data_IF_020138074376
#
_entry.id   IF_020138074376
#
_cell.length_a   1.000
_cell.length_b   1.000
_cell.length_c   1.000
_cell.angle_alpha   90.00
_cell.angle_beta   90.00
_cell.angle_gamma   90.00
#
_symmetry.space_group_name_H-M   'P 1'
#
loop_
_entity.id
_entity.type
_entity.pdbx_description
1 polymer ?
#
# COMPACT_ATOMS: atom_id res chain seq x y z
N UNK A 1 9.86 -2.50 -1.29
CA UNK A 1 9.37 -2.51 -1.77
C UNK A 1 9.80 -3.57 -2.67
N UNK A 2 11.37 -3.61 -2.63
CA UNK A 2 12.32 -4.66 -3.53
C UNK A 2 12.41 -6.02 -3.02
N UNK A 3 11.60 -6.26 -2.10
CA UNK A 3 11.44 -7.70 -1.55
C UNK A 3 9.93 -8.18 -1.84
N UNK A 4 9.06 -7.71 -2.11
CA UNK A 4 7.80 -8.20 -2.64
C UNK A 4 8.16 -8.64 -4.22
N UNK A 5 8.97 -7.51 -4.79
CA UNK A 5 9.33 -7.76 -6.29
C UNK A 5 10.07 -8.79 -6.70
N UNK A 6 11.46 -8.96 -6.16
CA UNK A 6 12.35 -9.82 -6.02
C UNK A 6 12.29 -11.22 -5.54
N UNK A 7 11.30 -11.04 -4.15
CA UNK A 7 11.09 -12.09 -3.73
C UNK A 7 9.54 -13.03 -3.81
N UNK A 8 8.98 -12.02 -3.29
CA UNK A 8 7.61 -12.80 -3.74
C UNK A 8 6.77 -12.57 -5.16
N UNK A 9 7.58 -11.77 -5.95
CA UNK A 9 7.53 -11.85 -7.41
C UNK A 9 5.94 -11.26 -7.41
N UNK A 10 5.68 -10.07 -6.85
CA UNK A 10 4.52 -9.64 -6.62
C UNK A 10 4.49 -8.51 -7.76
N UNK A 11 3.22 -8.37 -8.67
CA UNK A 11 3.56 -7.00 -9.09
C UNK A 11 3.12 -5.71 -7.94
N UNK A 12 3.83 -4.94 -7.99
CA UNK A 12 3.59 -3.81 -7.13
C UNK A 12 2.39 -2.46 -8.27
N UNK A 13 1.62 -2.05 -7.59
CA UNK A 13 0.39 -1.63 -8.21
C UNK A 13 1.17 -0.13 -7.20
N UNK A 14 1.23 1.10 -7.84
CA UNK A 14 1.53 2.20 -6.64
C UNK A 14 0.57 3.03 -6.74
N UNK A 15 0.40 3.84 -5.72
CA UNK A 15 -0.68 4.77 -5.15
C UNK A 15 0.16 6.66 -5.77
N UNK A 16 -0.57 7.36 -5.23
CA UNK A 16 -0.44 8.31 -5.59
C UNK A 16 -0.07 9.45 -4.64
N UNK A 17 0.77 10.45 -4.09
CA UNK A 17 1.02 11.20 -2.97
C UNK A 17 0.91 12.50 -3.50
N UNK A 18 0.23 13.55 -3.04
CA UNK A 18 -0.46 14.82 -3.70
C UNK A 18 0.03 15.60 -2.06
N UNK A 19 1.19 16.44 -2.81
CA UNK A 19 1.34 17.72 -1.57
C UNK A 19 0.86 18.68 -2.07
N UNK A 20 0.18 19.37 -1.01
CA UNK A 20 -0.98 20.65 -0.81
C UNK A 20 -0.39 21.50 0.28
N UNK A 21 -0.20 22.74 -0.32
CA UNK A 21 0.59 23.82 1.08
C UNK A 21 -1.15 24.11 1.88
N UNK A 22 -0.50 24.45 3.32
CA UNK A 22 -1.08 24.61 4.31
C UNK A 22 -1.94 25.97 4.00
N UNK A 23 -3.28 25.89 4.21
CA UNK A 23 -3.81 27.25 4.27
C UNK A 23 -4.85 26.73 5.22
N UNK A 24 -4.90 28.52 5.56
CA UNK A 24 -6.36 28.63 6.20
C UNK A 24 -7.78 28.16 5.97
N UNK A 25 -8.62 27.70 6.33
CA UNK A 25 -9.62 27.26 5.96
C UNK A 25 -10.54 28.36 5.63
N UNK A 26 -10.38 29.23 6.79
CA UNK A 26 -11.21 30.76 6.73
C UNK A 26 -10.90 31.65 5.51
N UNK A 27 -9.51 32.13 6.03
CA UNK A 27 -9.04 33.30 5.02
C UNK A 27 -8.18 32.78 3.69
N UNK A 28 -7.84 31.72 3.37
CA UNK A 28 -7.32 30.85 2.74
C UNK A 28 -5.50 31.47 2.54
N UNK A 29 -5.18 32.03 3.67
CA UNK A 29 -3.58 32.83 3.77
C UNK A 29 -2.67 31.24 3.60
N UNK A 30 -1.76 31.53 3.66
CA UNK A 30 -0.07 30.68 3.91
C UNK A 30 -0.38 30.33 4.93
N UNK A 31 -0.32 28.82 5.66
CA UNK A 31 -0.06 28.53 6.90
C UNK A 31 1.08 27.83 6.97
N UNK A 32 1.89 28.07 8.05
CA UNK A 32 3.03 26.94 8.62
C UNK A 32 2.81 26.32 9.99
N UNK A 33 3.23 25.26 10.24
CA UNK A 33 3.10 24.38 10.89
C UNK A 33 4.13 24.50 12.30
N UNK A 34 4.13 24.42 13.51
CA UNK A 34 4.94 25.07 14.51
C UNK A 34 6.27 24.15 14.24
N UNK A 35 6.32 22.78 13.61
CA UNK A 35 7.63 22.59 13.09
C UNK A 35 8.02 22.75 11.75
N UNK A 36 7.71 23.95 11.31
CA UNK A 36 8.40 24.57 10.47
C UNK A 36 7.61 24.21 8.61
N UNK A 37 7.02 23.18 9.02
CA UNK A 37 6.44 22.97 7.06
C UNK A 37 5.19 23.72 7.24
N UNK A 38 5.20 23.90 5.75
CA UNK A 38 4.21 24.97 5.22
C UNK A 38 3.28 23.99 4.18
N UNK A 39 3.75 22.64 3.87
CA UNK A 39 2.78 21.96 3.14
C UNK A 39 2.48 20.40 3.58
N UNK A 40 1.59 19.95 3.70
CA UNK A 40 1.01 18.19 3.30
C UNK A 40 0.85 17.79 2.28
N UNK A 41 1.23 16.47 3.22
CA UNK A 41 1.15 14.77 2.03
C UNK A 41 -0.43 14.72 2.38
N UNK A 42 -1.00 14.34 1.18
CA UNK A 42 -2.29 13.50 1.26
C UNK A 42 -2.08 12.43 0.49
N UNK A 43 -2.50 11.03 0.70
CA UNK A 43 -2.03 9.75 0.10
C UNK A 43 -3.63 10.25 -1.45
N UNK A 44 -3.48 9.54 -2.53
CA UNK A 44 -3.99 9.37 -3.22
C UNK A 44 -4.10 7.98 -4.09
N UNK A 45 -5.09 7.57 -4.54
CA UNK A 45 -5.14 6.22 -5.71
C UNK A 45 -4.86 4.88 -5.00
N UNK A 46 -4.75 4.51 -3.47
CA UNK A 46 -4.54 3.56 -3.10
C UNK A 46 -6.13 2.98 -3.19
N UNK A 47 -7.21 3.07 -2.64
CA UNK A 47 -8.15 2.39 -2.94
C UNK A 47 -8.61 2.15 -4.35
N UNK A 48 -8.69 3.46 -5.35
CA UNK A 48 -8.64 3.23 -6.10
C UNK A 48 -8.41 2.05 -6.97
N UNK A 49 -6.98 2.02 -6.97
CA UNK A 49 -6.03 0.78 -7.69
C UNK A 49 -6.43 -0.22 -6.90
N UNK A 50 -6.73 -0.92 -5.58
CA UNK A 50 -7.16 -1.80 -4.96
C UNK A 50 -8.58 -2.07 -5.32
N UNK A 51 -9.33 -1.55 -5.52
CA UNK A 51 -10.99 -1.65 -6.01
C UNK A 51 -11.13 -1.97 -7.30
N UNK A 52 -10.50 -1.16 -8.53
CA UNK A 52 -10.11 -1.65 -9.70
C UNK A 52 -9.69 -2.74 -9.55
N UNK A 53 -8.24 -3.10 -9.55
CA UNK A 53 -7.67 -4.24 -9.87
C UNK A 53 -8.45 -5.47 -9.13
N UNK A 54 -9.19 -5.30 -7.75
CA UNK A 54 -9.93 -6.76 -7.67
C UNK A 54 -11.45 -6.85 -8.18
N UNK A 55 -11.76 -5.94 -8.81
CA UNK A 55 -13.10 -6.23 -9.79
C UNK A 55 -12.29 -6.67 -10.89
N UNK A 56 -11.36 -6.21 -11.94
CA UNK A 56 -10.90 -5.96 -12.81
C UNK A 56 -10.08 -7.89 -12.62
N UNK A 57 -9.54 -7.66 -11.95
CA UNK A 57 -9.17 -9.45 -11.84
C UNK A 57 -10.37 -10.91 -11.41
N UNK A 58 -11.29 -10.35 -11.06
CA UNK A 58 -12.71 -11.02 -10.94
C UNK A 58 -13.31 -11.50 -11.93
N UNK A 59 -13.73 -9.82 -13.11
CA UNK A 59 -13.92 -10.38 -14.29
C UNK A 59 -12.88 -11.16 -15.00
N UNK A 60 -11.85 -11.11 -15.22
CA UNK A 60 -10.73 -11.86 -15.80
C UNK A 60 -10.71 -13.22 -15.60
N UNK A 61 -11.59 -13.45 -14.36
CA UNK A 61 -11.04 -14.69 -13.82
C UNK A 61 -9.67 -15.18 -13.24
N UNK A 62 -9.15 -14.20 -12.63
CA UNK A 62 -7.41 -14.65 -12.13
C UNK A 62 -7.30 -14.94 -10.79
N UNK A 63 -8.63 -15.17 -10.44
CA UNK A 63 -7.77 -15.69 -8.88
C UNK A 63 -9.37 -16.59 -8.37
N UNK A 64 -8.96 -17.59 -7.62
CA UNK A 64 -10.78 -18.25 -6.81
C UNK A 64 -10.31 -17.90 -5.60
N UNK A 65 -9.10 -17.01 -4.89
CA UNK A 65 -9.20 -15.98 -3.60
C UNK A 65 -8.10 -14.90 -3.18
N UNK A 66 -8.72 -13.95 -3.31
CA UNK A 66 -8.27 -12.82 -2.79
C UNK A 66 -7.90 -12.57 -1.16
N UNK A 67 -6.76 -12.06 -1.26
CA UNK A 67 -6.95 -11.79 0.28
C UNK A 67 -6.45 -10.08 0.60
N UNK A 68 -7.71 -9.40 1.05
CA UNK A 68 -7.97 -7.74 1.37
C UNK A 68 -6.98 -7.77 2.71
N UNK A 69 -6.05 -7.16 2.62
CA UNK A 69 -5.39 -6.60 3.99
C UNK A 69 -5.57 -5.03 4.52
N UNK A 70 -6.95 -5.05 4.65
CA UNK A 70 -7.30 -3.96 5.03
C UNK A 70 -8.85 -3.46 5.80
N UNK A 71 -9.07 -2.58 6.90
CA UNK A 71 -9.68 -2.49 7.72
C UNK A 71 -10.60 -1.30 7.34
N UNK A 72 -9.88 -0.67 6.05
CA UNK A 72 -11.05 0.32 5.23
C UNK A 72 -12.81 -0.21 4.50
N UNK A 73 -13.17 0.34 5.37
CA UNK A 73 -14.69 0.00 4.71
C UNK A 73 -14.99 0.65 3.78
N UNK A 74 -14.00 1.69 3.11
CA UNK A 74 -14.42 2.21 1.67
C UNK A 74 -13.99 1.26 0.46
N UNK A 75 -13.25 0.11 1.15
CA UNK A 75 -13.46 -1.17 0.35
C UNK A 75 -14.63 -1.86 -0.32
N UNK A 76 -15.32 -2.07 0.68
CA UNK A 76 -16.30 -2.76 0.85
C UNK A 76 -17.56 -2.85 -0.27
N UNK A 77 -17.69 -1.86 -1.26
CA UNK A 77 -18.09 -1.65 -2.37
C UNK A 77 -17.72 -2.47 -3.63
N UNK A 78 -16.33 -2.74 -3.31
CA UNK A 78 -15.69 -3.37 -4.53
C UNK A 78 -15.49 -4.89 -4.28
N UNK A 79 -15.83 -5.39 -2.66
CA UNK A 79 -16.08 -7.06 -2.24
C UNK A 79 -17.67 -7.31 -2.53
N UNK A 80 -17.92 -5.74 -2.23
CA UNK A 80 -20.48 -6.96 -2.96
C UNK A 80 -20.05 -6.59 -4.54
N UNK A 81 -19.08 -5.78 -5.09
CA UNK A 81 -19.20 -6.01 -6.60
C UNK A 81 -18.31 -7.18 -7.51
N UNK A 82 -17.32 -7.85 -6.55
CA UNK A 82 -17.17 -8.82 -6.84
C UNK A 82 -18.04 -10.40 -6.66
N UNK A 83 -18.75 -10.36 -5.12
CA UNK A 83 -19.56 -11.36 -5.10
C UNK A 83 -20.41 -11.10 -6.15
N UNK A 84 -21.02 -10.31 -6.40
CA UNK A 84 -22.16 -9.78 -7.93
C UNK A 84 -21.66 -10.54 -9.01
N UNK A 85 -20.10 -10.36 -8.99
CA UNK A 85 -19.75 -10.60 -10.53
C UNK A 85 -18.95 -12.36 -10.28
N UNK A 86 -18.57 -12.69 -9.76
CA UNK A 86 -18.31 -14.28 -9.76
C UNK A 86 -19.43 -14.54 -9.21
N UNK A 87 -19.53 -16.31 -9.03
CA UNK A 87 -20.02 -17.24 -8.21
C UNK A 87 -18.62 -18.03 -7.21
N UNK A 88 -17.90 -17.88 -7.77
CA UNK A 88 -16.53 -18.88 -7.76
C UNK A 88 -15.55 -17.90 -6.50
N UNK A 89 -15.14 -16.59 -6.88
CA UNK A 89 -14.20 -15.89 -6.58
C UNK A 89 -14.85 -15.82 -4.89
N UNK A 90 -13.79 -15.74 -4.13
CA UNK A 90 -13.77 -15.77 -2.41
C UNK A 90 -12.26 -14.45 -2.14
N UNK A 91 -13.10 -13.80 -1.54
CA UNK A 91 -12.64 -12.38 -0.63
C UNK A 91 -12.31 -12.61 1.11
N UNK A 92 -11.11 -12.92 1.33
CA UNK A 92 -10.83 -12.43 2.50
C UNK A 92 -10.11 -11.69 3.08
N UNK A 93 -10.91 -10.38 3.45
CA UNK A 93 -10.62 -9.90 4.34
C UNK A 93 -9.99 -9.97 5.76
N UNK A 94 -8.19 -9.51 5.63
CA UNK A 94 -7.43 -9.96 6.85
C UNK A 94 -7.25 -8.05 7.51
N UNK A 95 -8.12 -7.80 8.89
CA UNK A 95 -7.92 -6.74 9.39
C UNK A 95 -6.24 -6.74 10.03
N UNK A 96 -5.92 -5.97 10.25
CA UNK A 96 -4.36 -5.47 10.86
C UNK A 96 -5.28 -5.59 12.14
N UNK A 97 -3.47 -6.32 13.22
CA UNK A 97 -4.00 -6.18 14.65
C UNK A 97 -4.19 -4.72 15.30
N UNK A 98 -4.92 -4.52 16.07
CA UNK A 98 -5.64 -3.39 16.95
C UNK A 98 -6.02 -2.36 16.33
N UNK A 99 -7.16 -2.97 15.34
CA UNK A 99 -7.92 -2.48 14.64
C UNK A 99 -9.55 -2.70 15.18
N UNK A 100 -10.42 -2.19 15.06
CA UNK A 100 -11.73 -2.67 15.41
C UNK A 100 -12.61 -2.81 14.47
N UNK A 101 -13.08 -4.17 14.42
CA UNK A 101 -14.16 -4.55 13.41
C UNK A 101 -15.29 -4.02 13.26
N UNK A 102 -15.29 -3.33 12.13
CA UNK A 102 -16.35 -2.49 11.42
C UNK A 102 -17.96 -3.06 11.74
N UNK A 103 -19.19 -2.88 11.38
CA UNK A 103 -20.55 -4.29 11.56
C UNK A 103 -20.64 -4.44 10.05
N UNK A 104 -19.96 -3.77 9.01
CA UNK A 104 -20.22 -3.85 7.64
C UNK A 104 -19.37 -4.76 7.28
N UNK A 105 -18.57 -4.90 7.58
CA UNK A 105 -17.39 -6.47 7.44
C UNK A 105 -18.63 -7.62 7.67
N UNK A 106 -19.19 -7.56 9.18
CA UNK A 106 -20.22 -8.63 9.31
C UNK A 106 -21.84 -8.60 8.48
N UNK A 107 -22.50 -7.45 8.27
CA UNK A 107 -23.10 -7.43 7.04
C UNK A 107 -22.81 -7.84 5.29
N UNK A 108 -21.65 -7.72 5.29
CA UNK A 108 -21.21 -8.65 3.79
C UNK A 108 -21.15 -9.91 3.74
N UNK A 109 -20.53 -10.68 5.34
CA UNK A 109 -20.38 -12.19 5.25
C UNK A 109 -21.88 -12.31 5.36
N UNK A 110 -22.75 -11.77 6.28
CA UNK A 110 -23.65 -12.75 5.98
C UNK A 110 -24.67 -12.49 4.80
N UNK A 111 -24.87 -11.29 3.87
CA UNK A 111 -24.73 -11.61 2.22
C UNK A 111 -24.23 -12.14 1.61
N UNK A 112 -23.13 -12.86 1.58
CA UNK A 112 -22.26 -14.08 1.27
C UNK A 112 -21.43 -14.86 2.06
N UNK A 113 -22.10 -15.86 2.40
CA UNK A 113 -21.77 -16.79 3.54
C UNK A 113 -20.30 -17.98 3.11
N UNK A 114 -19.26 -17.90 3.20
CA UNK A 114 -18.19 -18.25 2.82
C UNK A 114 -17.70 -18.01 1.79
N UNK A 115 -18.13 -16.35 1.26
CA UNK A 115 -17.30 -15.88 0.03
C UNK A 115 -16.62 -14.74 0.64
N UNK A 116 -17.44 -14.29 1.32
CA UNK A 116 -16.83 -12.71 1.74
C UNK A 116 -16.44 -13.19 3.12
N UNK A 117 -15.09 -12.96 3.33
CA UNK A 117 -15.04 -13.33 4.94
C UNK A 117 -13.83 -12.67 6.33
N UNK A 118 -14.61 -11.92 6.80
CA UNK A 118 -13.63 -10.47 7.72
C UNK A 118 -12.65 -11.41 8.67
N UNK A 119 -11.52 -11.51 9.45
CA UNK A 119 -11.35 -11.91 10.33
C UNK A 119 -9.78 -10.96 10.82
N UNK A 120 -9.58 -10.98 12.13
CA UNK A 120 -7.89 -10.39 12.63
C UNK A 120 -7.05 -11.08 11.61
N UNK A 121 -5.90 -10.36 11.52
CA UNK A 121 -4.49 -10.91 10.85
C UNK A 121 -3.69 -11.44 11.84
N UNK A 122 -3.59 -12.78 11.82
CA UNK A 122 -2.72 -13.85 12.70
C UNK A 122 -0.93 -13.57 12.40
N UNK A 123 -0.95 -12.76 12.90
CA UNK A 123 0.64 -12.81 12.55
C UNK A 123 1.45 -13.91 12.85
N UNK A 124 0.71 -14.63 13.78
CA UNK A 124 1.34 -16.05 14.18
C UNK A 124 1.70 -17.17 12.72
N UNK A 125 0.97 -16.81 11.74
CA UNK A 125 0.90 -17.53 10.54
C UNK A 125 1.72 -16.43 9.21
N UNK A 126 2.14 -15.44 9.88
CA UNK A 126 3.01 -14.45 8.70
C UNK A 126 4.15 -15.26 9.20
N UNK A 127 5.03 -15.28 7.66
CA UNK A 127 6.46 -15.81 7.58
C UNK A 127 7.11 -14.15 7.06
N UNK A 128 7.94 -13.65 7.95
CA UNK A 128 8.99 -12.46 7.36
C UNK A 128 9.38 -12.79 6.26
N UNK A 129 10.50 -11.88 5.79
CA UNK A 129 11.39 -11.98 4.47
C UNK A 129 12.61 -12.29 5.56
N UNK A 130 13.87 -13.34 5.00
CA UNK A 130 14.93 -13.19 5.45
C UNK A 130 15.36 -11.64 6.11
N UNK A 131 16.14 -11.79 7.05
CA UNK A 131 16.25 -10.20 7.79
C UNK A 131 17.89 -10.04 6.83
N UNK A 132 18.47 -10.74 6.29
CA UNK A 132 19.61 -10.53 5.44
C UNK A 132 19.34 -9.95 4.05
N UNK A 133 18.35 -10.11 3.79
CA UNK A 133 17.41 -9.38 2.18
C UNK A 133 18.27 -8.24 2.05
N UNK A 134 18.58 -7.03 3.33
CA UNK A 134 19.22 -5.94 3.03
C UNK A 134 20.49 -5.55 2.75
N UNK A 135 21.26 -6.61 3.84
CA UNK A 135 22.79 -6.53 3.25
C UNK A 135 22.75 -6.83 1.75
N UNK A 136 22.40 -7.97 1.43
CA UNK A 136 22.44 -8.72 0.05
C UNK A 136 21.76 -7.97 -1.39
N UNK A 137 21.21 -6.61 -0.38
CA UNK A 137 21.22 -5.34 -1.90
C UNK A 137 21.97 -3.98 -0.99
N UNK A 138 22.60 -4.29 -0.46
CA UNK A 138 23.50 -2.63 0.33
C UNK A 138 22.49 -1.66 1.08
N UNK A 139 21.67 -2.46 1.01
CA UNK A 139 20.85 -1.67 2.34
C UNK A 139 20.97 -1.58 3.83
N UNK A 140 20.16 -0.91 4.32
CA UNK A 140 19.99 -0.54 6.05
C UNK A 140 18.82 -1.24 6.24
N UNK A 141 18.38 -1.47 7.15
CA UNK A 141 16.96 -1.74 7.47
C UNK A 141 17.08 -1.05 9.73
N UNK A 142 15.91 -0.85 9.70
CA UNK A 142 16.16 0.00 10.68
C UNK A 142 15.94 -1.17 11.93
N UNK A 143 17.00 -0.56 13.16
CA UNK A 143 17.22 -1.67 14.12
C UNK A 143 16.22 -2.31 14.99
N UNK A 144 15.05 -1.02 15.02
CA UNK A 144 13.20 -1.91 15.32
C UNK A 144 12.67 -2.37 14.81
N UNK A 145 13.33 -3.44 13.63
CA UNK A 145 12.33 -3.96 12.24
C UNK A 145 12.81 -5.07 12.84
N UNK A 146 13.95 -5.66 13.11
CA UNK A 146 14.52 -7.09 13.72
C UNK A 146 13.53 -7.37 14.24
N UNK A 147 13.40 -8.92 13.97
CA UNK A 147 12.38 -9.97 14.66
C UNK A 147 12.52 -10.10 16.27
N UNK A 148 13.45 -9.89 16.74
CA UNK A 148 13.84 -10.13 18.05
C UNK A 148 13.95 -8.11 18.83
N UNK A 149 13.78 -7.02 18.13
CA UNK A 149 14.09 -5.67 18.37
C UNK A 149 12.99 -4.91 19.57
N UNK A 150 12.03 -6.22 20.16
CA UNK A 150 10.45 -5.87 20.82
C UNK A 150 9.72 -4.35 20.26
N UNK A 151 9.26 -3.76 21.04
CA UNK A 151 8.32 -2.63 20.61
C UNK A 151 9.04 -1.69 19.92
N UNK A 152 8.57 -1.00 18.97
CA UNK A 152 8.99 0.01 17.78
C UNK A 152 8.81 1.15 18.90
N UNK A 153 10.57 1.52 18.60
CA UNK A 153 10.21 3.02 19.54
C UNK A 153 9.22 4.57 19.03
N UNK A 154 9.49 5.18 19.85
CA UNK A 154 8.46 6.03 19.85
C UNK A 154 8.79 7.13 18.65
N UNK A 155 10.07 7.08 18.47
CA UNK A 155 10.50 8.02 17.66
C UNK A 155 11.54 6.72 16.99
N UNK A 156 11.85 6.30 16.25
CA UNK A 156 12.18 5.37 15.36
C UNK A 156 13.66 6.55 15.00
N UNK A 157 15.37 5.85 15.12
CA UNK A 157 16.21 6.07 14.47
C UNK A 157 16.23 6.62 13.33
N UNK A 158 16.64 8.15 13.13
CA UNK A 158 16.38 8.59 11.69
C UNK A 158 18.02 7.89 11.63
N UNK A 159 17.66 6.80 10.41
CA UNK A 159 18.65 6.39 9.81
C UNK A 159 19.23 7.25 9.35
N UNK A 160 20.50 7.99 9.46
CA UNK A 160 20.98 9.28 9.22
C UNK A 160 22.14 8.82 7.83
N UNK A 161 21.36 9.49 6.67
CA UNK A 161 21.59 9.71 5.34
C UNK A 161 22.70 10.22 5.03
N UNK A 162 24.07 9.96 6.33
CA UNK A 162 25.41 10.91 5.89
C UNK A 162 25.93 10.13 4.62
N UNK A 163 25.58 11.10 3.69
CA UNK A 163 26.70 10.25 2.25
C UNK A 163 28.15 10.78 2.73
N UNK A 164 28.75 9.41 2.79
CA UNK A 164 29.99 9.10 3.50
C UNK A 164 30.41 7.83 1.99
N UNK A 165 31.22 8.07 1.21
CA UNK A 165 31.31 7.08 0.44
C UNK A 165 31.70 5.60 0.96
N UNK A 166 30.51 4.48 0.89
CA UNK A 166 31.12 2.94 1.21
C UNK A 166 29.73 2.77 2.39
N UNK A 167 28.72 3.40 2.65
CA UNK A 167 28.04 3.62 3.57
C UNK A 167 26.57 2.65 3.02
N UNK A 168 25.76 1.86 3.52
CA UNK A 168 24.38 1.39 3.08
C UNK A 168 23.57 2.65 2.68
N UNK A 169 22.78 2.04 1.82
CA UNK A 169 21.68 3.57 1.23
C UNK A 169 20.52 3.24 2.30
N UNK A 170 20.01 3.86 3.24
CA UNK A 170 18.84 4.06 3.55
C UNK A 170 17.59 3.45 2.64
N UNK A 171 16.94 2.60 3.69
CA UNK A 171 16.02 1.63 3.15
C UNK A 171 14.92 2.50 2.39
N UNK A 172 14.60 3.62 3.05
CA UNK A 172 13.40 4.88 2.60
C UNK A 172 13.80 5.65 1.54
N UNK A 173 15.16 6.14 1.33
CA UNK A 173 15.30 6.71 -0.09
C UNK A 173 14.88 5.88 -1.37
N UNK A 174 14.50 4.59 -1.14
CA UNK A 174 14.08 3.81 -2.53
C UNK A 174 12.39 4.97 -2.29
N UNK A 175 11.82 5.15 -1.01
CA UNK A 175 10.51 5.25 -0.73
C UNK A 175 10.92 6.95 -1.31
N UNK A 176 11.27 7.89 -1.19
CA UNK A 176 11.42 8.97 -1.63
C UNK A 176 10.97 9.17 -2.91
N UNK A 177 10.16 9.72 -3.14
CA UNK A 177 9.10 10.16 -4.73
C UNK A 177 8.48 9.17 -5.33
N UNK A 178 8.28 8.10 -4.70
CA UNK A 178 6.88 7.73 -5.46
C UNK A 178 5.59 8.21 -4.83
N UNK A 179 5.17 8.51 -6.11
CA UNK A 179 3.90 9.38 -6.15
C UNK A 179 4.05 11.31 -6.07
N UNK A 180 5.33 11.72 -6.60
CA UNK A 180 5.36 12.83 -6.73
C UNK A 180 6.78 13.11 -7.97
N UNK A 181 7.41 11.94 -8.48
CA UNK A 181 7.77 11.92 -10.22
C UNK A 181 6.35 11.49 -11.02
N UNK A 182 5.81 12.94 -11.37
CA UNK A 182 5.15 11.96 -12.62
C UNK A 182 6.09 11.35 -13.24
N UNK A 183 5.78 10.01 -13.89
CA UNK A 183 6.78 9.27 -14.86
C UNK A 183 6.44 9.68 -16.62
N UNK A 184 7.53 10.43 -16.37
CA UNK A 184 7.61 11.26 -17.88
C UNK A 184 8.01 9.96 -18.86
N UNK A 185 7.00 9.33 -19.34
CA UNK A 185 6.98 8.08 -20.40
C UNK A 185 7.52 8.98 -21.53
N UNK A 186 8.91 8.93 -21.78
CA UNK A 186 9.15 9.20 -22.90
C UNK A 186 8.61 8.09 -23.75
N UNK A 187 7.70 8.69 -24.79
CA UNK A 187 6.93 8.01 -25.41
C UNK A 187 7.75 7.87 -26.79
N UNK A 188 7.86 6.54 -27.02
CA UNK A 188 8.09 5.67 -28.25
C UNK A 188 7.13 5.58 -28.87
N UNK A 189 6.88 6.66 -30.14
CA UNK A 189 6.17 6.78 -31.00
C UNK A 189 4.88 5.59 -31.38
N UNK A 190 3.98 5.10 -31.13
CA UNK A 190 3.10 4.10 -31.92
C UNK A 190 2.63 4.43 -33.30
N UNK A 191 3.04 4.23 -33.63
CA UNK A 191 2.33 4.63 -35.82
C UNK A 191 0.56 4.32 -35.75
N UNK A 192 -0.02 5.05 -35.82
CA UNK A 192 -1.59 4.87 -36.12
C UNK A 192 -1.67 4.23 -37.34
N UNK A 193 -2.66 3.08 -37.13
CA UNK A 193 -3.01 2.71 -38.55
C UNK A 193 -3.74 3.15 -39.39
N UNK A 194 -3.98 3.45 -40.57
CA UNK A 194 -4.46 3.91 -41.51
C UNK A 194 -6.09 3.21 -42.10
N UNK A 195 -6.66 4.01 -41.50
CA UNK A 195 -8.37 2.56 -42.26
C UNK A 195 -8.52 3.23 -43.37
N UNK A 196 -9.30 2.05 -44.39
CA UNK A 196 -9.29 1.95 -45.32
C UNK A 196 -10.65 3.10 -45.65
#
# INVERSE_FOLDING_TARGET
MLAMEKVARAEIVYGACRERPLRCPECKSGLKCTCGCDKRFTEKMTDVNIAVRLVGDTVDDLFDRAYLVSADVDLLPAVDAVMRRSRHAQVVVLLPPETEMAEEFTKLEVAYPGRSIARYLDLKKMRRFPDDLPSRWGMALPAHWRENAGRRPAKPDLVTAARSSGRPTPWFEESIGYGTRQMSRTGSAVSQPRRP
#
